data_IF_549378161798
#
_entry.id   IF_549378161798
#
_cell.length_a   1.000
_cell.length_b   1.000
_cell.length_c   1.000
_cell.angle_alpha   90.00
_cell.angle_beta   90.00
_cell.angle_gamma   90.00
#
_symmetry.space_group_name_H-M   'P 1'
#
loop_
_entity.id
_entity.type
_entity.pdbx_description
1 polymer ?
#
# COMPACT_ATOMS: atom_id res chain seq x y z
N UNK A 1 -5.78 -10.76 -3.86
CA UNK A 1 -5.24 -9.06 -3.11
C UNK A 1 -4.47 -8.84 -3.79
N UNK A 2 -4.52 -7.13 -4.23
CA UNK A 2 -3.87 -6.13 -4.37
C UNK A 2 -2.93 -5.64 -4.14
N UNK A 3 -2.24 -4.43 -4.22
CA UNK A 3 -1.33 -3.97 -3.54
C UNK A 3 -2.49 -2.76 -2.70
N UNK A 4 -3.17 -2.63 -3.18
CA UNK A 4 -4.11 -1.59 -2.70
C UNK A 4 -4.59 -1.96 -1.58
N UNK A 5 -5.54 -3.25 -1.86
CA UNK A 5 -5.83 -3.89 -0.90
C UNK A 5 -5.54 -4.48 0.50
N UNK A 6 -4.01 -4.65 -0.19
CA UNK A 6 -2.96 -5.04 1.25
C UNK A 6 -2.79 -3.71 1.84
N UNK A 7 -2.65 -2.57 1.40
CA UNK A 7 -2.10 -1.55 1.75
C UNK A 7 -3.49 -0.67 2.51
N UNK A 8 -4.45 -0.86 2.02
CA UNK A 8 -5.65 -0.73 2.75
C UNK A 8 -5.81 -1.29 4.08
N UNK A 9 -6.15 -2.60 4.14
CA UNK A 9 -6.11 -3.60 5.06
C UNK A 9 -5.19 -2.77 6.55
N UNK A 10 -3.92 -2.65 5.94
CA UNK A 10 -2.67 -2.53 6.96
C UNK A 10 -3.18 -0.83 7.07
N UNK A 11 -3.42 0.03 6.77
CA UNK A 11 -3.79 1.12 6.92
C UNK A 11 -4.83 1.15 7.99
N UNK A 12 -5.90 0.81 7.86
CA UNK A 12 -7.34 0.17 8.41
C UNK A 12 -7.11 -0.64 9.85
N UNK A 13 -5.59 -1.29 9.88
CA UNK A 13 -5.49 -1.61 11.28
C UNK A 13 -4.60 -0.66 12.07
N UNK A 14 -4.43 0.17 11.30
CA UNK A 14 -3.73 1.67 12.47
C UNK A 14 -4.72 2.64 12.69
N UNK A 15 -6.24 2.35 11.72
CA UNK A 15 -7.21 3.50 12.47
C UNK A 15 -6.25 4.68 11.36
N UNK A 16 -5.67 4.39 10.06
CA UNK A 16 -6.00 5.83 9.24
C UNK A 16 -6.31 5.26 8.08
N UNK A 17 -7.11 6.46 7.46
CA UNK A 17 -7.31 6.19 5.83
C UNK A 17 -6.68 6.21 5.18
N UNK A 18 -7.02 5.91 3.78
CA UNK A 18 -5.57 5.22 2.57
C UNK A 18 -5.67 6.59 2.39
N UNK A 19 -6.38 7.71 2.10
CA UNK A 19 -6.33 8.69 2.04
C UNK A 19 -5.51 9.95 2.79
N UNK A 20 -5.60 10.00 4.42
CA UNK A 20 -4.78 10.22 5.46
C UNK A 20 -3.22 9.60 4.58
N UNK A 21 -3.12 8.55 4.44
CA UNK A 21 -1.50 7.99 4.25
C UNK A 21 -0.89 8.98 3.23
N UNK A 22 -1.65 9.03 2.20
CA UNK A 22 -1.78 10.20 0.95
C UNK A 22 -1.27 11.20 0.87
N UNK A 23 -2.13 11.80 1.98
CA UNK A 23 -1.77 13.09 1.98
C UNK A 23 -1.00 13.07 3.29
N UNK A 24 -0.38 12.87 4.13
CA UNK A 24 1.25 12.43 5.07
C UNK A 24 2.20 12.48 3.88
N UNK A 25 2.30 11.49 3.24
CA UNK A 25 3.02 11.25 2.02
C UNK A 25 2.97 12.37 0.84
N UNK A 26 2.53 13.01 0.75
CA UNK A 26 2.93 14.37 -0.35
C UNK A 26 2.37 13.63 -1.77
N UNK A 27 1.67 12.30 -1.70
CA UNK A 27 0.99 11.54 -3.06
C UNK A 27 -0.43 12.26 -3.29
N UNK A 28 -0.86 12.09 -4.46
CA UNK A 28 -1.91 12.94 -5.18
C UNK A 28 -3.02 11.71 -4.20
N UNK A 29 -4.14 12.50 -4.96
CA UNK A 29 -5.30 11.94 -3.96
C UNK A 29 -5.73 10.34 -4.92
N UNK A 30 -5.76 9.27 -4.47
CA UNK A 30 -6.03 8.28 -5.61
C UNK A 30 -5.34 7.86 -5.96
N UNK A 31 -3.66 8.14 -5.35
CA UNK A 31 -2.43 7.34 -6.14
C UNK A 31 -2.34 6.13 -5.76
N UNK A 32 -2.23 5.86 -4.10
CA UNK A 32 -2.71 4.13 -3.98
C UNK A 32 -3.28 2.86 -4.78
N UNK A 33 -4.58 3.74 -5.22
CA UNK A 33 -5.93 3.35 -5.42
C UNK A 33 -5.47 2.28 -6.62
N UNK A 34 -4.36 2.84 -7.86
CA UNK A 34 -3.97 2.96 -9.02
C UNK A 34 -2.79 1.84 -8.84
N UNK A 35 -2.27 1.59 -7.79
CA UNK A 35 -1.25 0.18 -7.56
C UNK A 35 -1.85 -0.92 -8.05
N UNK A 36 -3.06 -1.05 -7.95
CA UNK A 36 -3.14 -2.56 -8.66
C UNK A 36 -3.56 -2.47 -9.75
N UNK A 37 -3.21 -1.36 -11.02
CA UNK A 37 -2.97 -1.36 -12.71
C UNK A 37 -1.47 -0.78 -12.62
N UNK A 38 -0.74 0.29 -11.71
CA UNK A 38 0.03 0.83 -12.08
C UNK A 38 1.33 0.35 -11.52
N UNK A 39 2.29 -0.50 -11.36
CA UNK A 39 3.46 -0.46 -10.08
C UNK A 39 3.87 0.40 -9.59
N UNK A 40 4.35 0.40 -8.35
CA UNK A 40 4.56 1.89 -7.86
C UNK A 40 5.82 1.56 -8.06
N UNK A 41 6.79 2.67 -8.17
CA UNK A 41 8.12 2.74 -7.97
C UNK A 41 8.62 2.21 -6.61
N UNK A 42 9.46 1.42 -6.61
CA UNK A 42 10.11 0.98 -5.12
C UNK A 42 10.44 1.98 -4.09
N UNK A 43 10.71 3.42 -4.04
CA UNK A 43 10.79 4.58 -3.42
C UNK A 43 9.67 4.32 -2.83
N UNK A 44 8.63 4.89 -3.41
CA UNK A 44 7.04 4.95 -3.07
C UNK A 44 6.68 3.68 -2.43
N UNK A 45 6.95 2.79 -2.60
CA UNK A 45 6.22 1.30 -1.98
C UNK A 45 7.18 1.49 -0.70
N UNK A 46 8.26 1.68 -0.59
CA UNK A 46 9.04 1.97 0.97
C UNK A 46 8.57 2.70 1.79
N UNK A 47 8.14 4.06 1.25
CA UNK A 47 7.82 5.27 1.99
C UNK A 47 6.59 4.64 2.65
N UNK A 48 5.37 4.36 1.73
CA UNK A 48 4.65 3.81 2.48
C UNK A 48 4.53 2.46 3.68
N UNK A 49 5.33 1.53 2.94
CA UNK A 49 6.00 0.47 4.21
C UNK A 49 6.47 1.13 5.35
N UNK A 50 7.10 1.98 5.02
CA UNK A 50 8.22 2.23 6.66
C UNK A 50 7.12 3.59 7.38
N UNK A 51 5.60 4.23 6.90
CA UNK A 51 4.53 5.00 7.14
C UNK A 51 3.90 3.65 8.15
N UNK A 52 3.18 2.75 7.44
CA UNK A 52 2.60 1.37 8.02
C UNK A 52 3.72 0.41 9.02
N UNK A 53 4.95 1.02 9.19
CA UNK A 53 5.57 0.22 10.28
C UNK A 53 6.08 -0.88 9.70
N UNK A 54 5.65 -1.84 8.21
CA UNK A 54 5.63 -2.79 8.04
C UNK A 54 7.19 -3.12 6.92
N UNK A 55 7.56 -3.84 6.21
CA UNK A 55 8.37 -4.29 5.07
C UNK A 55 7.43 -4.17 3.65
N UNK A 56 8.27 -3.44 2.63
CA UNK A 56 7.87 -3.43 1.23
C UNK A 56 7.50 -4.91 0.59
N UNK A 57 8.28 -5.59 1.06
CA UNK A 57 8.31 -7.06 0.61
C UNK A 57 6.86 -7.43 1.40
N UNK A 58 6.50 -7.50 2.32
CA UNK A 58 5.71 -8.12 3.25
C UNK A 58 4.42 -7.43 2.45
N UNK A 59 4.12 -6.54 1.83
CA UNK A 59 3.56 -5.72 1.28
C UNK A 59 3.42 -6.80 -0.08
N UNK A 60 4.23 -7.11 -0.74
CA UNK A 60 4.13 -7.36 -1.95
C UNK A 60 4.01 -9.14 -1.86
N UNK A 61 4.10 -9.77 -0.82
CA UNK A 61 4.03 -10.85 -0.69
C UNK A 61 2.73 -11.23 -0.19
N UNK A 62 2.16 -10.22 0.25
CA UNK A 62 0.72 -10.73 0.63
C UNK A 62 -0.27 -10.43 -0.64
N UNK A 63 0.27 -9.14 -1.23
CA UNK A 63 -0.32 -8.96 -2.67
C UNK A 63 -0.01 -10.09 -3.62
N UNK A 64 0.70 -11.34 -3.58
CA UNK A 64 0.76 -12.35 -3.82
C UNK A 64 0.12 -12.98 -3.69
N UNK A 65 -0.35 -13.84 -2.36
CA UNK A 65 -0.82 -15.26 -1.96
C UNK A 65 -2.17 -15.25 -2.51
N UNK A 66 -2.83 -14.56 -3.05
CA UNK A 66 -3.96 -14.82 -3.94
C UNK A 66 -4.34 -15.34 -4.98
N UNK A 67 -3.11 -15.34 -5.68
CA UNK A 67 -2.51 -15.47 -7.08
C UNK A 67 -2.52 -17.49 -7.24
N UNK A 68 -2.62 -18.32 -6.16
CA UNK A 68 -2.10 -19.60 -5.49
C UNK A 68 -3.33 -20.47 -5.15
N UNK A 69 -4.48 -20.18 -5.58
CA UNK A 69 -5.75 -20.92 -5.43
C UNK A 69 -6.16 -21.52 -6.55
#
# INVERSE_FOLDING_TARGET
MKIYDTVKRLSSEKNISVYRLEKDLGLANGAISKWNRQIPNALRLQEVADYLGVTSSYILNESRKDGNK
#
